data_IF_886959671985
#
_entry.id   IF_886959671985
#
_cell.length_a   1.000
_cell.length_b   1.000
_cell.length_c   1.000
_cell.angle_alpha   90.00
_cell.angle_beta   90.00
_cell.angle_gamma   90.00
#
_symmetry.space_group_name_H-M   'P 1'
#
loop_
_entity.id
_entity.type
_entity.pdbx_description
1 polymer ?
#
# COMPACT_ATOMS: atom_id res chain seq x y z
N UNK A 1 8.25 2.11 -46.83
CA UNK A 1 9.23 2.00 -45.94
C UNK A 1 10.12 0.66 -45.62
N UNK A 2 11.43 0.68 -45.64
CA UNK A 2 11.90 -0.53 -45.50
C UNK A 2 12.34 -0.90 -44.07
N UNK A 3 11.86 -1.58 -43.19
CA UNK A 3 12.24 -1.71 -42.00
C UNK A 3 13.75 -1.93 -41.31
N UNK A 4 14.20 -2.75 -42.70
CA UNK A 4 15.96 -3.04 -42.61
C UNK A 4 16.84 -2.85 -43.16
N UNK A 5 16.56 -0.89 -43.51
CA UNK A 5 17.58 -0.14 -43.68
C UNK A 5 18.24 0.50 -42.89
N UNK A 6 17.65 0.42 -41.53
CA UNK A 6 17.48 1.32 -40.45
C UNK A 6 19.47 1.56 -39.68
N UNK A 7 20.29 2.32 -39.99
CA UNK A 7 21.34 2.83 -39.41
C UNK A 7 21.66 2.42 -37.80
N UNK A 8 22.45 2.09 -37.10
CA UNK A 8 22.57 1.95 -35.48
C UNK A 8 21.89 3.25 -35.32
N UNK A 9 22.94 4.36 -35.60
CA UNK A 9 22.46 5.79 -35.28
C UNK A 9 20.28 6.34 -35.03
N UNK A 10 19.92 5.85 -36.65
CA UNK A 10 18.77 5.89 -36.11
C UNK A 10 17.80 4.58 -36.17
N UNK A 11 18.57 3.57 -35.28
CA UNK A 11 17.99 2.90 -34.08
C UNK A 11 17.98 3.26 -32.95
N UNK A 12 18.90 4.24 -32.78
CA UNK A 12 19.01 4.71 -31.58
C UNK A 12 18.30 5.97 -31.21
N UNK A 13 18.23 7.00 -32.20
CA UNK A 13 17.36 7.86 -32.07
C UNK A 13 15.76 7.05 -31.96
N UNK A 14 15.33 6.50 -32.78
CA UNK A 14 13.97 5.98 -32.72
C UNK A 14 14.00 5.23 -30.77
N UNK A 15 14.42 4.45 -30.75
CA UNK A 15 14.63 3.88 -29.32
C UNK A 15 14.71 4.85 -28.35
N UNK A 16 14.94 6.52 -28.71
CA UNK A 16 14.72 7.29 -27.26
C UNK A 16 13.65 7.56 -27.64
N UNK A 17 13.21 7.94 -28.93
CA UNK A 17 11.23 8.12 -28.89
C UNK A 17 10.74 7.46 -28.50
N UNK A 18 11.21 5.80 -28.82
CA UNK A 18 10.16 5.30 -27.97
C UNK A 18 10.41 4.21 -26.96
N UNK A 19 11.46 4.77 -26.09
CA UNK A 19 11.72 4.70 -24.65
C UNK A 19 10.10 4.86 -24.41
N UNK A 20 9.40 3.54 -23.58
CA UNK A 20 8.69 3.77 -22.69
C UNK A 20 9.10 5.21 -21.20
N UNK A 21 8.38 6.08 -21.15
CA UNK A 21 9.07 6.75 -19.54
C UNK A 21 9.14 4.92 -18.67
N UNK A 22 10.22 4.31 -18.96
CA UNK A 22 10.51 3.19 -18.87
C UNK A 22 11.40 3.74 -17.08
N UNK A 23 11.32 5.04 -17.19
CA UNK A 23 11.54 5.69 -15.72
C UNK A 23 10.36 5.47 -14.86
N UNK A 24 9.31 4.53 -15.04
CA UNK A 24 8.03 4.44 -14.48
C UNK A 24 7.53 2.90 -13.93
N UNK A 25 8.64 2.13 -14.78
CA UNK A 25 8.42 0.59 -14.50
C UNK A 25 9.76 -0.16 -14.89
N UNK A 26 11.05 -0.13 -14.05
CA UNK A 26 12.14 -0.77 -14.23
C UNK A 26 13.36 -0.14 -13.52
N UNK A 27 13.22 -0.23 -12.28
CA UNK A 27 14.53 -0.44 -11.07
C UNK A 27 13.80 -0.99 -10.31
N UNK A 28 14.30 -2.00 -9.89
CA UNK A 28 14.42 -2.52 -8.48
C UNK A 28 13.54 -1.84 -7.30
N UNK A 29 12.01 -2.02 -7.06
CA UNK A 29 11.43 -1.07 -6.08
C UNK A 29 12.50 -1.01 -5.23
N UNK A 30 12.78 0.17 -4.46
CA UNK A 30 14.13 0.76 -3.61
C UNK A 30 12.88 0.37 -2.32
N UNK A 31 13.97 -0.54 -1.55
CA UNK A 31 13.20 -1.36 -0.28
C UNK A 31 13.01 -0.26 0.62
N UNK A 32 11.49 -0.82 0.80
CA UNK A 32 10.57 0.15 1.20
C UNK A 32 10.76 -0.42 3.01
N UNK A 33 10.65 0.55 3.93
CA UNK A 33 10.06 0.07 5.23
C UNK A 33 8.90 -0.60 6.14
N UNK A 34 8.04 -0.56 4.33
CA UNK A 34 6.63 -1.29 4.72
C UNK A 34 7.05 -2.68 3.90
N UNK A 35 8.23 -3.51 3.42
CA UNK A 35 8.74 -4.40 2.88
C UNK A 35 8.64 -5.23 4.11
N UNK A 36 9.35 -4.83 5.41
CA UNK A 36 9.26 -5.88 6.17
C UNK A 36 7.83 -6.28 7.00
N UNK A 37 6.62 -5.74 6.81
CA UNK A 37 5.05 -5.60 7.09
C UNK A 37 4.61 -6.30 5.50
N UNK A 38 5.16 -6.91 4.39
CA UNK A 38 4.38 -7.88 3.98
C UNK A 38 3.97 -8.75 4.27
N UNK A 39 2.47 -8.87 4.30
CA UNK A 39 1.83 -10.08 4.56
C UNK A 39 1.13 -10.12 6.50
N UNK A 40 1.44 -9.10 7.08
CA UNK A 40 1.30 -8.72 7.92
C UNK A 40 -0.24 -8.37 8.59
N UNK A 41 -0.57 -8.18 10.05
CA UNK A 41 -1.77 -7.28 10.07
C UNK A 41 -0.84 -5.83 10.49
N UNK A 42 -1.41 -5.06 10.28
CA UNK A 42 -0.65 -3.71 10.09
C UNK A 42 -2.05 -2.62 10.71
N UNK A 43 -1.46 -1.54 11.54
CA UNK A 43 -2.50 -0.88 11.59
C UNK A 43 -1.69 0.85 11.03
N UNK A 44 -2.74 1.67 10.59
CA UNK A 44 -2.24 2.29 9.91
C UNK A 44 -3.07 3.87 10.31
N UNK A 45 -2.55 4.95 10.31
CA UNK A 45 -3.27 6.43 10.55
C UNK A 45 -3.19 7.23 9.51
N UNK A 46 -4.23 7.90 9.21
CA UNK A 46 -4.13 8.98 7.99
C UNK A 46 -4.56 10.18 8.97
N UNK A 47 -4.89 11.65 8.77
CA UNK A 47 -5.33 12.59 9.24
C UNK A 47 -6.43 12.49 10.20
N UNK A 48 -7.51 11.90 9.31
CA UNK A 48 -8.69 11.74 10.19
C UNK A 48 -9.07 10.21 10.41
N UNK A 49 -8.56 9.39 10.12
CA UNK A 49 -8.99 8.16 10.07
C UNK A 49 -8.15 6.78 10.57
N UNK A 50 -8.11 5.63 11.47
CA UNK A 50 -7.46 4.72 11.73
C UNK A 50 -7.90 3.23 10.57
N UNK A 51 -7.09 2.78 10.13
CA UNK A 51 -6.99 1.45 9.70
C UNK A 51 -6.37 0.65 10.25
N UNK A 52 -7.03 -0.72 10.56
CA UNK A 52 -6.37 -1.77 10.56
C UNK A 52 -6.86 -2.99 9.26
N UNK A 53 -5.85 -3.63 9.00
CA UNK A 53 -5.73 -4.73 7.75
C UNK A 53 -4.44 -5.65 7.44
N UNK A 54 -4.77 -6.14 6.58
CA UNK A 54 -3.23 -6.99 6.49
C UNK A 54 -3.03 -6.80 5.04
N UNK A 55 -0.90 -6.28 5.15
CA UNK A 55 -0.68 -5.99 3.88
C UNK A 55 -0.64 -6.97 2.93
N UNK A 56 -1.18 -6.49 2.13
CA UNK A 56 -1.00 -7.57 0.68
C UNK A 56 0.12 -6.81 -0.09
N UNK A 57 0.14 -5.37 -0.61
CA UNK A 57 1.20 -5.40 -1.17
C UNK A 57 1.66 -3.99 -1.28
N UNK A 58 2.83 -3.52 -1.40
CA UNK A 58 3.44 -1.93 -1.52
C UNK A 58 3.60 -1.88 -2.91
N UNK A 59 2.86 -0.63 -3.00
CA UNK A 59 3.57 0.10 -4.53
C UNK A 59 4.28 1.97 -4.07
N UNK A 60 4.49 2.32 -5.46
CA UNK A 60 5.79 3.25 -5.28
C UNK A 60 4.74 4.64 -4.48
N UNK A 61 3.22 4.51 -4.66
CA UNK A 61 2.33 5.07 -3.61
C UNK A 61 0.88 4.84 -2.88
N UNK A 62 1.56 3.61 -3.01
CA UNK A 62 -0.18 2.79 -2.47
C UNK A 62 -0.19 1.54 -1.73
N UNK A 63 -0.31 1.67 -0.16
CA UNK A 63 -0.77 0.07 0.35
C UNK A 63 -1.55 0.05 -0.19
N UNK A 64 -1.80 -1.84 -0.40
CA UNK A 64 -3.22 -2.30 -0.48
C UNK A 64 -3.25 -3.64 0.80
N UNK A 65 -4.18 -3.09 1.32
CA UNK A 65 -4.58 -3.77 2.61
C UNK A 65 -5.68 -4.59 2.28
N UNK A 66 -6.02 -6.05 2.71
CA UNK A 66 -7.19 -7.06 2.55
C UNK A 66 -7.65 -6.78 4.14
N UNK A 67 -8.86 -7.95 4.45
CA UNK A 67 -9.52 -7.67 5.78
C UNK A 67 -9.70 -6.58 6.86
N UNK A 68 -9.74 -5.32 5.26
CA UNK A 68 -9.45 -3.76 6.37
C UNK A 68 -10.85 -3.82 7.13
N UNK A 69 -10.28 -3.06 8.13
CA UNK A 69 -11.47 -2.29 9.30
C UNK A 69 -11.07 -0.70 9.43
N UNK A 70 -12.16 0.46 9.36
CA UNK A 70 -11.94 1.40 9.80
C UNK A 70 -12.52 1.63 11.26
N UNK A 71 -11.48 1.76 11.84
CA UNK A 71 -11.05 2.16 13.11
C UNK A 71 -12.02 3.45 13.93
N UNK A 72 -13.01 3.66 14.27
CA UNK A 72 -13.89 4.41 14.27
C UNK A 72 -13.51 5.16 16.19
N UNK A 73 -13.22 4.59 16.87
CA UNK A 73 -12.70 4.94 18.14
C UNK A 73 -11.75 3.92 18.53
N UNK A 74 -10.73 4.55 19.30
CA UNK A 74 -9.70 3.40 19.89
C UNK A 74 -9.06 3.43 21.40
N UNK A 75 -10.19 3.99 22.47
CA UNK A 75 -10.25 4.28 22.92
C UNK A 75 -9.00 5.17 23.54
N UNK A 76 -7.81 4.67 24.59
CA UNK A 76 -6.75 5.14 24.94
C UNK A 76 -6.10 4.32 23.84
N UNK A 77 -4.74 5.41 23.02
CA UNK A 77 -4.11 5.20 21.69
C UNK A 77 -3.84 4.10 22.47
N UNK A 78 -2.30 3.90 23.24
CA UNK A 78 -1.53 3.12 23.57
C UNK A 78 -2.07 1.67 24.20
N UNK A 79 -3.33 1.47 24.49
CA UNK A 79 -3.72 0.28 24.78
C UNK A 79 -4.42 -0.01 23.92
N UNK A 80 -5.04 0.57 22.79
CA UNK A 80 -5.60 0.30 21.15
C UNK A 80 -4.04 -0.27 20.52
N UNK A 81 -2.97 -0.18 20.41
CA UNK A 81 -1.76 -0.62 19.56
C UNK A 81 -1.41 -1.64 20.48
N UNK A 82 -1.42 -1.88 22.33
CA UNK A 82 -0.96 -3.18 22.73
C UNK A 82 -1.62 -4.33 22.78
N UNK A 83 -2.96 -4.18 23.19
CA UNK A 83 -3.65 -5.38 23.05
C UNK A 83 -5.06 -4.99 22.47
N UNK A 84 -5.36 -4.27 21.16
CA UNK A 84 -6.41 -4.37 20.28
C UNK A 84 -7.62 -3.88 20.75
N UNK A 85 -7.53 -3.30 21.46
CA UNK A 85 -9.05 -2.59 22.14
C UNK A 85 -9.86 -1.65 21.19
N UNK A 86 -10.41 -1.66 21.07
CA UNK A 86 -11.61 -1.10 19.59
C UNK A 86 -12.82 -0.56 20.66
N UNK A 87 -13.38 0.29 20.31
CA UNK A 87 -14.99 1.03 20.56
C UNK A 87 -15.64 0.46 19.69
N UNK A 88 -15.20 1.16 18.53
CA UNK A 88 -16.34 1.21 17.53
C UNK A 88 -15.11 0.47 16.08
N UNK A 89 -15.82 0.35 15.34
CA UNK A 89 -15.45 0.04 14.08
C UNK A 89 -16.04 -0.35 12.92
N UNK A 90 -15.94 0.01 11.34
CA UNK A 90 -16.25 -0.62 10.09
C UNK A 90 -15.71 -1.27 9.16
N UNK A 91 -15.42 -3.17 9.26
CA UNK A 91 -15.26 -3.82 8.67
C UNK A 91 -15.26 -3.63 6.96
N UNK A 92 -14.25 -3.33 6.34
CA UNK A 92 -15.08 -3.34 5.23
C UNK A 92 -15.27 -5.10 4.35
N UNK A 93 -16.48 -5.09 3.43
CA UNK A 93 -16.20 -6.44 3.26
C UNK A 93 -15.49 -7.20 2.43
N UNK A 94 -15.76 -8.61 2.57
CA UNK A 94 -14.83 -9.45 2.52
C UNK A 94 -14.09 -10.14 1.46
N UNK A 95 -13.03 -10.35 1.17
CA UNK A 95 -11.69 -10.18 0.27
C UNK A 95 -11.63 -8.58 -0.65
N UNK A 96 -12.35 -7.46 -0.41
CA UNK A 96 -12.11 -6.66 -0.32
C UNK A 96 -10.93 -5.98 -0.52
N UNK A 97 -10.42 -5.51 -1.36
CA UNK A 97 -8.99 -4.44 -1.24
C UNK A 97 -9.08 -2.83 -1.38
N UNK A 98 -8.67 -2.43 -0.38
CA UNK A 98 -8.65 -1.18 0.38
C UNK A 98 -7.18 -0.67 -0.19
N UNK A 99 -7.25 0.38 -0.96
CA UNK A 99 -6.33 1.14 -1.75
C UNK A 99 -6.01 1.92 -1.06
N UNK A 100 -4.92 2.60 -0.16
CA UNK A 100 -4.37 3.99 0.53
C UNK A 100 -3.13 4.27 -0.02
N UNK A 101 -3.18 5.70 -0.62
CA UNK A 101 -2.61 6.75 -0.90
C UNK A 101 -1.19 6.83 0.54
N UNK A 102 0.24 6.74 0.16
CA UNK A 102 0.97 6.78 1.16
C UNK A 102 1.21 8.07 1.55
N UNK A 103 1.18 9.11 0.84
CA UNK A 103 1.31 10.71 0.52
C UNK A 103 0.42 11.21 1.86
N UNK A 104 -1.04 10.30 2.23
CA UNK A 104 -1.68 10.41 3.14
C UNK A 104 -1.33 10.09 4.77
N UNK A 105 -0.63 8.89 4.66
CA UNK A 105 -0.55 8.86 6.09
C UNK A 105 0.39 9.17 6.90
N UNK A 106 0.21 9.28 8.23
CA UNK A 106 0.65 9.77 9.42
C UNK A 106 1.98 8.92 9.74
N UNK A 107 1.44 7.51 10.39
CA UNK A 107 2.18 6.45 10.94
C UNK A 107 1.47 5.13 10.09
N UNK A 108 2.46 3.95 10.53
CA UNK A 108 2.36 2.53 10.56
C UNK A 108 3.01 1.44 11.19
N UNK A 109 2.29 0.44 11.83
CA UNK A 109 2.78 0.16 12.86
C UNK A 109 2.37 -1.35 13.12
N UNK A 110 2.86 -2.92 13.07
CA UNK A 110 2.78 -3.57 13.17
C UNK A 110 1.48 -4.25 14.20
N UNK A 111 0.09 -4.87 13.59
CA UNK A 111 -1.00 -5.07 14.19
C UNK A 111 -0.73 -6.44 14.85
N UNK A 112 -0.31 -6.63 16.16
CA UNK A 112 -0.20 -7.97 17.04
C UNK A 112 -1.53 -8.68 16.83
N UNK A 113 -2.78 -8.34 17.18
CA UNK A 113 -4.16 -8.66 17.38
C UNK A 113 -5.02 -9.77 16.20
N UNK A 114 -5.79 -9.71 16.52
CA UNK A 114 -6.46 -10.26 15.25
C UNK A 114 -6.95 -9.12 14.77
N UNK A 115 -7.42 -9.48 13.35
CA UNK A 115 -8.71 -7.79 12.56
C UNK A 115 -9.90 -7.84 13.16
N UNK A 116 -10.23 -6.91 13.18
CA UNK A 116 -11.73 -6.78 13.47
C UNK A 116 -12.52 -7.07 12.50
N UNK A 117 -13.60 -8.26 12.24
CA UNK A 117 -14.14 -8.31 10.90
C UNK A 117 -15.95 -8.74 11.32
N UNK A 118 -16.16 -7.55 12.79
CA UNK A 118 -17.71 -7.63 13.17
C UNK A 118 -17.64 -5.78 13.05
N UNK A 119 -18.78 -5.23 12.81
CA UNK A 119 -19.30 -4.35 13.43
C UNK A 119 -20.01 -3.96 14.92
N UNK A 120 -18.89 -3.18 15.30
CA UNK A 120 -19.35 -3.02 16.69
C UNK A 120 -19.40 -1.31 17.03
#
# INVERSE_FOLDING_TARGET
MHLDDLTVGQAKQLAAMFQPHAQAMGDAREASPFDALLGKNIMIRTVTMIFTGRLLAVYPQELVLVDAAWIADTKRWQQFISDGGIDACEPYPEDQRVIVGRGALIDATEWLTALPRAQQ
#
